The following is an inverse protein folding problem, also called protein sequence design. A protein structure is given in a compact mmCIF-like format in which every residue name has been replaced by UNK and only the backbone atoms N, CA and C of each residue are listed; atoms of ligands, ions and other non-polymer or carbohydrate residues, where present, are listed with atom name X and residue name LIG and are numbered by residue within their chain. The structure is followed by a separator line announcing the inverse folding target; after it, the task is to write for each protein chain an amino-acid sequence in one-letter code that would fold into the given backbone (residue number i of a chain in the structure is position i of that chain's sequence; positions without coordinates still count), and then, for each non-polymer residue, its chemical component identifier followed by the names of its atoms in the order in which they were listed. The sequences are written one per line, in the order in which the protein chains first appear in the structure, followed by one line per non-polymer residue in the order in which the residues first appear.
data_IF_269757682666
#
_entry.id   IF_269757682666
#
_cell.length_a   1.000
_cell.length_b   1.000
_cell.length_c   1.000
_cell.angle_alpha   90.00
_cell.angle_beta   90.00
_cell.angle_gamma   90.00
#
_symmetry.space_group_name_H-M   'P 1'
#
loop_
_entity.id
_entity.type
_entity.pdbx_description
1 polymer ?
#
# COMPACT_ATOMS: atom_id res chain seq x y z
N UNK A 1 -26.22 10.18 36.47
CA UNK A 1 -26.18 8.96 36.53
C UNK A 1 -26.33 8.66 35.18
N UNK A 2 -28.03 8.21 35.47
CA UNK A 2 -28.12 7.60 33.80
C UNK A 2 -27.85 7.63 32.37
N UNK A 3 -27.41 8.61 31.95
CA UNK A 3 -26.80 9.19 31.16
C UNK A 3 -25.22 8.90 30.90
N UNK A 4 -24.46 7.97 31.89
CA UNK A 4 -23.20 7.87 31.90
C UNK A 4 -23.52 6.41 32.08
N UNK A 5 -24.23 5.86 32.43
CA UNK A 5 -24.50 4.31 32.60
C UNK A 5 -25.24 3.72 30.88
N UNK A 6 -25.96 4.97 30.33
CA UNK A 6 -26.33 4.21 29.03
C UNK A 6 -25.15 4.81 28.07
N UNK A 7 -24.18 5.43 28.33
CA UNK A 7 -22.74 6.03 27.29
C UNK A 7 -21.88 4.36 27.30
N UNK A 8 -21.75 4.33 28.70
CA UNK A 8 -20.72 2.88 28.47
C UNK A 8 -21.42 1.56 28.14
N UNK A 9 -22.42 1.45 28.45
CA UNK A 9 -23.29 0.42 27.40
C UNK A 9 -23.14 0.32 26.14
N UNK A 10 -23.38 2.06 26.00
CA UNK A 10 -23.97 2.12 23.83
C UNK A 10 -22.16 1.60 23.81
N UNK A 11 -21.26 2.34 24.54
CA UNK A 11 -19.87 2.00 23.31
C UNK A 11 -19.50 0.54 24.03
N UNK A 12 -19.72 -0.28 24.83
CA UNK A 12 -19.35 -1.60 24.66
C UNK A 12 -19.94 -2.31 23.96
N UNK A 13 -21.09 -1.67 22.59
CA UNK A 13 -21.54 -2.27 21.88
C UNK A 13 -21.25 -2.07 20.21
N UNK A 14 -21.39 -0.71 20.61
CA UNK A 14 -21.04 -0.01 19.07
C UNK A 14 -19.89 -0.42 18.68
N UNK A 15 -18.75 -0.07 18.93
CA UNK A 15 -17.31 0.35 18.83
C UNK A 15 -16.58 -1.17 18.46
N UNK A 16 -17.45 -2.33 19.58
CA UNK A 16 -16.54 -3.72 18.88
C UNK A 16 -17.80 -3.85 17.47
N UNK A 17 -19.12 -3.17 17.26
CA UNK A 17 -19.46 -4.13 16.20
C UNK A 17 -18.94 -3.18 14.49
N UNK A 18 -18.52 -1.57 14.93
CA UNK A 18 -17.80 -0.84 13.88
C UNK A 18 -16.63 -1.25 13.79
N UNK A 19 -15.80 -1.61 14.75
CA UNK A 19 -14.48 -2.04 14.49
C UNK A 19 -14.44 -3.67 13.18
N UNK A 20 -15.85 -4.47 13.60
CA UNK A 20 -16.08 -5.42 12.81
C UNK A 20 -16.57 -5.48 11.40
N UNK A 21 -17.66 -4.18 11.41
CA UNK A 21 -17.42 -3.50 9.88
C UNK A 21 -16.38 -3.09 9.58
N UNK A 22 -15.81 -2.50 9.91
CA UNK A 22 -14.43 -1.66 8.95
C UNK A 22 -13.49 -2.67 8.71
N UNK A 23 -13.68 -4.22 9.71
CA UNK A 23 -12.52 -4.86 9.12
C UNK A 23 -12.76 -6.23 8.41
N UNK A 24 -13.98 -5.70 8.00
CA UNK A 24 -14.84 -6.67 6.71
C UNK A 24 -14.84 -5.79 5.64
N UNK A 25 -14.99 -4.52 5.54
CA UNK A 25 -14.61 -3.48 4.83
C UNK A 25 -13.49 -3.48 4.27
N UNK A 26 -12.48 -3.44 5.42
CA UNK A 26 -10.60 -3.81 4.47
C UNK A 26 -10.69 -5.21 4.17
N UNK A 27 -11.03 -6.17 4.39
CA UNK A 27 -10.85 -7.36 3.80
C UNK A 27 -11.62 -7.60 2.69
N UNK A 28 -12.71 -7.18 2.62
CA UNK A 28 -12.89 -6.96 1.26
C UNK A 28 -12.52 -6.49 -0.05
N UNK A 29 -12.10 -5.32 0.97
CA UNK A 29 -11.03 -4.40 -0.75
C UNK A 29 -9.77 -4.88 -1.11
N UNK A 30 -9.06 -5.07 0.15
CA UNK A 30 -7.95 -5.99 -0.22
C UNK A 30 -7.84 -6.98 -1.50
N UNK A 31 -9.05 -7.90 -0.85
CA UNK A 31 -9.27 -9.37 -1.49
C UNK A 31 -9.40 -8.84 -3.05
N UNK A 32 -10.13 -8.04 -3.61
CA UNK A 32 -10.85 -7.20 -5.07
C UNK A 32 -10.08 -6.69 -5.10
N UNK A 33 -9.01 -5.88 -4.65
CA UNK A 33 -7.26 -5.08 -4.98
C UNK A 33 -6.95 -5.89 -5.75
N UNK A 34 -6.05 -6.92 -4.74
CA UNK A 34 -5.16 -8.11 -4.74
C UNK A 34 -5.80 -8.83 -6.31
N UNK A 35 -6.72 -9.50 -6.52
CA UNK A 35 -7.14 -10.46 -7.33
C UNK A 35 -7.08 -9.57 -8.81
N UNK A 36 -7.26 -8.10 -8.89
CA UNK A 36 -8.04 -7.37 -9.94
C UNK A 36 -6.26 -7.04 -10.53
N UNK A 37 -5.05 -7.04 -9.28
CA UNK A 37 -3.43 -6.84 -9.69
C UNK A 37 -3.33 -7.37 -10.29
N UNK A 38 -2.90 -8.83 -9.29
CA UNK A 38 -2.53 -9.99 -10.11
C UNK A 38 -3.14 -10.68 -11.80
N UNK A 39 -4.30 -10.56 -11.56
CA UNK A 39 -4.69 -10.55 -12.90
C UNK A 39 -4.63 -9.42 -14.08
N UNK A 40 -4.24 -8.13 -13.83
CA UNK A 40 -3.22 -7.18 -14.51
C UNK A 40 -2.02 -7.41 -15.54
N UNK A 41 -1.57 -7.87 -13.91
CA UNK A 41 0.30 -7.99 -13.99
C UNK A 41 0.50 -9.47 -14.72
N UNK A 42 -0.40 -10.40 -14.26
CA UNK A 42 -0.33 -12.10 -15.24
C UNK A 42 -0.09 -11.50 -16.61
N UNK A 43 -1.47 -10.45 -17.14
CA UNK A 43 -1.73 -9.97 -18.74
C UNK A 43 -0.67 -9.23 -19.19
N UNK A 44 0.06 -8.63 -18.36
CA UNK A 44 1.42 -7.85 -18.99
C UNK A 44 2.31 -8.79 -19.09
N UNK A 45 2.82 -9.66 -18.20
CA UNK A 45 3.97 -10.56 -18.09
C UNK A 45 4.14 -11.21 -20.10
N UNK A 46 2.43 -11.32 -20.06
CA UNK A 46 2.74 -12.12 -21.53
C UNK A 46 2.37 -11.20 -22.72
N UNK A 47 2.99 -10.14 -22.31
CA UNK A 47 3.24 -9.17 -23.89
C UNK A 47 3.88 -9.97 -25.28
N UNK A 48 4.66 -10.75 -24.63
CA UNK A 48 5.97 -11.22 -25.61
C UNK A 48 5.29 -12.53 -26.29
N UNK A 49 4.21 -13.44 -25.35
CA UNK A 49 3.51 -14.38 -26.14
C UNK A 49 2.37 -13.92 -26.86
N UNK A 50 1.50 -13.28 -26.87
CA UNK A 50 0.21 -13.00 -26.80
C UNK A 50 -0.20 -11.59 -28.35
N UNK A 51 0.73 -11.13 -29.07
CA UNK A 51 0.50 -10.23 -29.85
C UNK A 51 -0.54 -10.62 -31.15
N UNK A 52 -0.99 -12.15 -31.54
CA UNK A 52 -2.24 -12.56 -32.15
C UNK A 52 -3.25 -12.23 -31.58
N UNK A 53 -4.01 -11.61 -30.46
CA UNK A 53 -5.55 -11.88 -30.18
C UNK A 53 -5.91 -10.41 -29.71
N UNK A 54 -5.99 -9.15 -30.94
CA UNK A 54 -6.27 -7.83 -30.83
C UNK A 54 -7.55 -7.38 -30.19
N UNK A 55 -8.82 -8.36 -30.54
CA UNK A 55 -9.84 -7.60 -29.96
C UNK A 55 -10.25 -8.21 -29.07
N UNK A 56 -10.27 -8.92 -28.57
CA UNK A 56 -10.90 -9.52 -27.38
C UNK A 56 -10.12 -8.68 -25.73
N UNK A 57 -9.19 -8.25 -26.27
CA UNK A 57 -8.29 -7.35 -25.18
C UNK A 57 -8.37 -6.15 -24.77
N UNK A 58 -8.81 -5.45 -25.86
CA UNK A 58 -9.12 -4.13 -25.77
C UNK A 58 -10.54 -4.01 -24.46
N UNK A 59 -11.49 -4.96 -24.55
CA UNK A 59 -13.01 -4.92 -23.38
C UNK A 59 -12.08 -5.11 -22.24
N UNK A 60 -11.57 -6.48 -21.65
CA UNK A 60 -10.92 -6.56 -20.82
C UNK A 60 -10.29 -5.69 -19.95
N UNK A 61 -9.02 -4.73 -20.98
CA UNK A 61 -8.30 -3.49 -20.21
C UNK A 61 -9.00 -2.62 -19.89
N UNK A 62 -10.32 -2.10 -20.97
CA UNK A 62 -11.14 -1.34 -20.14
C UNK A 62 -11.91 -1.67 -19.11
N UNK A 63 -12.37 -2.55 -18.91
CA UNK A 63 -13.07 -3.64 -17.72
C UNK A 63 -12.39 -2.97 -16.25
N UNK A 64 -10.83 -3.75 -16.45
CA UNK A 64 -9.66 -4.08 -15.04
C UNK A 64 -9.57 -2.12 -15.35
N UNK A 65 -9.82 -1.22 -16.01
CA UNK A 65 -9.54 0.05 -15.28
C UNK A 65 -10.49 0.31 -14.64
N UNK A 66 -11.43 0.31 -15.08
CA UNK A 66 -12.52 0.87 -13.86
C UNK A 66 -13.14 0.18 -13.14
N UNK A 67 -12.75 -0.88 -13.08
CA UNK A 67 -13.03 -2.05 -11.85
C UNK A 67 -11.89 -1.37 -10.37
N UNK A 68 -10.81 -1.36 -11.04
CA UNK A 68 -9.66 -0.53 -9.98
C UNK A 68 -10.15 1.12 -10.01
N UNK A 69 -10.71 1.65 -10.88
CA UNK A 69 -11.49 3.22 -10.38
C UNK A 69 -12.41 2.54 -8.86
N UNK A 70 -13.25 2.04 -9.30
CA UNK A 70 -14.50 1.38 -8.70
C UNK A 70 -13.81 1.48 -7.55
N UNK A 71 -12.27 0.69 -6.93
CA UNK A 71 -12.07 0.72 -5.85
C UNK A 71 -11.70 1.42 -5.25
N UNK A 72 -10.96 2.34 -5.80
CA UNK A 72 -10.19 3.30 -5.17
C UNK A 72 -11.47 4.21 -4.74
N UNK A 73 -12.53 4.51 -5.76
CA UNK A 73 -13.84 5.19 -5.33
C UNK A 73 -14.20 4.54 -4.22
N UNK A 74 -14.25 3.44 -4.09
CA UNK A 74 -14.61 2.39 -2.41
C UNK A 74 -14.12 2.99 -1.15
N UNK A 75 -12.50 2.82 -1.30
CA UNK A 75 -12.03 3.25 -0.11
C UNK A 75 -12.42 4.45 -0.11
N UNK A 76 -11.99 5.33 -0.38
CA UNK A 76 -12.25 6.49 -0.19
C UNK A 76 -13.83 7.10 0.47
N UNK A 77 -14.85 6.63 -0.55
CA UNK A 77 -16.34 6.68 0.00
C UNK A 77 -16.43 6.31 1.30
N UNK A 78 -15.84 4.71 1.69
CA UNK A 78 -15.73 4.17 3.29
C UNK A 78 -14.77 5.08 4.27
N UNK A 79 -13.72 5.47 3.73
CA UNK A 79 -13.13 6.69 4.83
C UNK A 79 -13.92 7.50 5.19
N UNK A 80 -14.42 8.54 4.37
CA UNK A 80 -15.33 9.32 4.70
C UNK A 80 -16.85 9.38 5.74
N UNK A 81 -17.08 7.79 5.60
CA UNK A 81 -18.65 7.41 5.78
C UNK A 81 -17.95 6.76 7.28
N UNK A 82 -16.73 5.84 7.33
CA UNK A 82 -16.68 5.85 9.42
C UNK A 82 -15.77 7.15 9.75
N UNK A 83 -15.32 8.16 8.66
CA UNK A 83 -15.09 9.54 9.68
C UNK A 83 -16.66 10.15 10.05
N UNK A 84 -17.57 10.36 9.42
CA UNK A 84 -18.87 10.49 9.41
C UNK A 84 -19.37 9.63 10.82
N UNK A 85 -19.34 8.84 10.40
CA UNK A 85 -20.00 8.33 12.11
C UNK A 85 -19.61 8.24 12.97
N UNK A 86 -17.98 8.43 13.26
CA UNK A 86 -17.42 8.90 14.56
C UNK A 86 -17.74 9.93 14.86
N UNK A 87 -17.96 11.34 13.98
CA UNK A 87 -18.20 12.29 14.12
C UNK A 87 -19.50 12.47 14.90
N UNK A 88 -20.42 11.70 14.50
CA UNK A 88 -22.22 11.87 14.73
C UNK A 88 -22.04 11.46 15.89
N UNK A 89 -21.24 10.23 16.43
CA UNK A 89 -21.29 9.60 17.52
C UNK A 89 -21.04 10.71 18.72
N UNK A 90 -20.02 11.13 18.45
CA UNK A 90 -19.50 12.68 19.45
C UNK A 90 -20.32 13.41 19.66
N UNK A 91 -20.79 13.95 18.98
CA UNK A 91 -22.10 14.37 17.98
C UNK A 91 -23.57 14.32 19.17
N UNK A 92 -23.61 12.91 18.92
CA UNK A 92 -24.95 12.24 19.83
C UNK A 92 -24.85 12.17 21.24
N UNK A 93 -23.41 11.78 21.39
CA UNK A 93 -23.21 11.18 23.27
C UNK A 93 -22.52 12.46 23.78
N UNK A 94 -22.28 13.52 23.19
CA UNK A 94 -21.35 14.96 24.05
C UNK A 94 -19.70 14.58 24.30
N UNK A 95 -19.47 13.15 23.30
CA UNK A 95 -18.44 12.95 24.09
C UNK A 95 -17.24 12.84 23.27
N UNK A 96 -15.85 12.22 22.95
CA UNK A 96 -14.60 12.45 22.24
C UNK A 96 -14.31 10.77 22.39
N UNK A 97 -15.37 10.30 22.59
CA UNK A 97 -14.92 8.28 22.42
C UNK A 97 -14.39 7.79 21.02
N UNK A 98 -16.01 8.21 19.83
CA UNK A 98 -16.06 8.64 18.66
C UNK A 98 -13.64 8.91 17.89
N UNK A 99 -13.28 9.98 18.66
CA UNK A 99 -12.31 10.42 17.72
C UNK A 99 -11.10 9.33 18.76
N UNK A 100 -11.56 8.83 20.37
CA UNK A 100 -10.63 8.04 20.99
C UNK A 100 -10.35 6.66 19.83
N UNK A 101 -11.43 6.16 19.30
CA UNK A 101 -11.65 4.88 18.48
C UNK A 101 -10.94 5.10 17.40
N UNK A 102 -11.00 6.25 16.90
CA UNK A 102 -10.80 6.69 15.25
C UNK A 102 -8.58 6.62 15.63
N UNK A 103 -8.08 7.18 16.75
CA UNK A 103 -6.99 7.34 16.36
C UNK A 103 -6.20 5.63 17.35
N UNK A 104 -7.38 4.76 17.81
CA UNK A 104 -7.05 3.08 18.12
C UNK A 104 -7.35 2.75 17.11
N UNK A 105 -8.30 2.53 15.86
CA UNK A 105 -8.35 1.91 14.80
C UNK A 105 -7.04 2.74 14.20
N UNK A 106 -6.29 3.64 13.88
CA UNK A 106 -5.12 4.63 13.12
C UNK A 106 -4.08 3.19 13.81
N UNK A 107 -4.13 3.09 14.86
CA UNK A 107 -2.55 1.94 15.54
C UNK A 107 -3.45 0.70 15.56
N UNK A 108 -4.73 0.16 14.92
CA UNK A 108 -4.80 -1.19 14.87
C UNK A 108 -4.60 -1.44 13.26
N UNK A 109 -4.13 -0.49 12.64
CA UNK A 109 -3.76 -0.40 11.14
C UNK A 109 -5.28 -0.95 10.41
N UNK A 110 -6.31 -1.10 10.63
CA UNK A 110 -7.97 -1.09 10.19
C UNK A 110 -8.31 -0.21 9.65
N UNK A 111 -7.80 1.02 8.92
CA UNK A 111 -8.24 2.41 8.56
C UNK A 111 -8.03 1.69 6.99
N UNK A 112 -8.73 1.52 5.91
CA UNK A 112 -8.71 1.59 4.35
C UNK A 112 -7.93 2.13 3.86
N UNK A 113 -7.35 3.54 4.22
CA UNK A 113 -6.44 4.21 3.45
C UNK A 113 -5.36 3.90 3.98
N UNK A 114 -4.87 2.71 5.24
CA UNK A 114 -3.49 2.34 5.20
C UNK A 114 -2.94 0.72 4.34
N UNK A 115 -4.15 0.57 4.07
CA UNK A 115 -4.19 -0.81 2.88
C UNK A 115 -3.03 -0.40 1.57
N UNK A 116 -2.32 -1.36 1.72
CA UNK A 116 -1.10 -1.24 0.93
C UNK A 116 -1.78 -1.49 -0.34
N UNK A 117 -2.50 -2.75 -0.70
CA UNK A 117 -3.45 -2.22 -1.76
C UNK A 117 -3.97 -1.30 -2.51
N UNK A 118 -4.69 0.11 -1.78
CA UNK A 118 -4.83 1.46 -1.93
C UNK A 118 -3.60 1.95 -2.78
N UNK A 119 -1.86 1.79 -2.00
CA UNK A 119 -1.37 2.43 -3.20
C UNK A 119 -0.89 1.56 -4.34
N UNK A 120 -0.97 0.59 -4.41
CA UNK A 120 -1.08 -0.38 -5.84
C UNK A 120 -2.03 0.03 -6.57
N UNK A 121 -2.73 0.57 -6.46
CA UNK A 121 -4.50 0.71 -7.09
C UNK A 121 -4.56 2.22 -7.88
N UNK A 122 -3.73 3.23 -6.88
CA UNK A 122 -3.31 4.52 -7.24
C UNK A 122 -2.23 4.19 -8.00
N UNK A 123 -1.26 3.71 -8.09
CA UNK A 123 0.04 3.37 -8.83
C UNK A 123 -0.50 3.14 -10.10
N UNK A 124 -0.72 2.05 -10.22
CA UNK A 124 -2.36 1.13 -10.86
C UNK A 124 -2.74 2.20 -12.21
N UNK A 125 -3.65 3.03 -11.81
CA UNK A 125 -4.70 4.23 -12.29
C UNK A 125 -3.10 4.85 -13.21
N UNK A 126 -2.48 5.43 -12.61
CA UNK A 126 -1.46 6.03 -12.84
C UNK A 126 -0.89 6.27 -14.45
N UNK A 127 -0.74 4.81 -13.85
CA UNK A 127 0.24 3.70 -15.16
C UNK A 127 -0.39 3.50 -16.29
N UNK A 128 -1.84 3.26 -15.97
CA UNK A 128 -2.71 2.91 -17.42
C UNK A 128 -3.49 4.31 -18.08
N UNK A 129 -3.36 5.30 -17.08
CA UNK A 129 -3.71 7.08 -17.68
C UNK A 129 -2.72 7.47 -18.92
N UNK A 130 -0.90 6.87 -18.43
CA UNK A 130 -0.15 7.29 -19.11
C UNK A 130 -0.04 6.45 -20.61
N UNK A 131 -0.73 5.24 -20.40
CA UNK A 131 -1.08 4.60 -21.55
C UNK A 131 -1.71 4.80 -22.55
N UNK A 132 -2.37 5.60 -23.08
CA UNK A 132 -3.51 6.19 -23.28
C UNK A 132 -3.78 7.67 -24.03
N UNK A 133 -2.38 7.92 -23.56
CA UNK A 133 -2.43 9.85 -24.17
C UNK A 133 -2.18 9.74 -25.51
N UNK A 134 -3.46 8.93 -26.28
CA UNK A 134 -4.33 9.35 -27.63
C UNK A 134 -5.36 10.05 -27.91
N UNK A 135 -6.30 9.56 -26.84
CA UNK A 135 -7.68 9.64 -26.49
C UNK A 135 -7.99 10.41 -25.87
N UNK A 136 -8.27 11.63 -26.06
CA UNK A 136 -9.32 12.74 -25.53
C UNK A 136 -10.47 12.12 -25.80
N UNK A 137 -10.95 12.77 -24.04
CA UNK A 137 -12.23 12.50 -23.99
C UNK A 137 -12.52 11.37 -22.93
N UNK A 138 -12.39 10.92 -21.66
CA UNK A 138 -12.38 10.41 -20.43
C UNK A 138 -13.55 11.64 -19.67
N UNK A 139 -14.43 10.72 -19.28
CA UNK A 139 -15.10 11.65 -17.93
C UNK A 139 -14.69 12.13 -16.39
N UNK A 140 -14.63 13.39 -16.46
CA UNK A 140 -13.85 14.42 -15.51
C UNK A 140 -13.99 13.69 -14.04
N UNK A 141 -14.05 12.56 -13.52
CA UNK A 141 -14.92 12.13 -12.47
C UNK A 141 -13.66 11.25 -11.74
N UNK A 142 -12.51 11.48 -12.37
CA UNK A 142 -11.58 10.40 -11.64
C UNK A 142 -9.97 11.09 -12.18
N UNK A 143 -9.94 12.45 -12.67
CA UNK A 143 -8.22 12.78 -12.40
C UNK A 143 -7.63 12.69 -11.27
N UNK A 144 -8.38 12.02 -10.07
CA UNK A 144 -8.23 12.34 -9.01
C UNK A 144 -6.74 12.09 -8.35
N UNK A 145 -6.02 10.74 -9.16
CA UNK A 145 -4.55 10.29 -8.25
C UNK A 145 -3.54 10.32 -9.50
N UNK A 146 -2.41 11.36 -8.67
CA UNK A 146 -1.44 11.58 -9.18
C UNK A 146 0.08 11.43 -8.78
N UNK A 147 1.10 11.10 -9.44
CA UNK A 147 2.46 11.63 -8.49
C UNK A 147 2.82 12.80 -8.53
N UNK A 148 3.14 13.63 -7.48
CA UNK A 148 3.82 14.24 -7.15
C UNK A 148 4.89 14.83 -6.73
N UNK A 149 5.70 15.78 -6.35
CA UNK A 149 7.31 16.18 -6.13
C UNK A 149 6.80 17.27 -5.15
N UNK A 150 7.73 16.81 -4.02
CA UNK A 150 8.10 17.91 -3.33
C UNK A 150 9.43 19.17 -3.18
N UNK A 151 9.66 20.42 -3.13
CA UNK A 151 10.83 20.87 -3.28
C UNK A 151 11.99 19.99 -3.39
N UNK A 152 12.52 19.58 -2.50
CA UNK A 152 13.35 18.22 -2.10
C UNK A 152 13.39 17.41 -3.15
N UNK A 153 12.51 17.20 -4.49
CA UNK A 153 12.48 16.19 -5.75
C UNK A 153 11.95 15.06 -4.75
N UNK A 154 11.38 14.34 -3.42
CA UNK A 154 11.08 13.70 -3.37
C UNK A 154 9.50 13.54 -3.69
N UNK A 155 9.05 11.96 -3.84
CA UNK A 155 7.66 11.94 -4.42
C UNK A 155 6.90 11.47 -3.95
N UNK A 156 5.32 11.50 -3.79
CA UNK A 156 4.56 10.95 -3.08
C UNK A 156 3.09 11.06 -3.98
N UNK A 157 2.25 9.76 -3.66
CA UNK A 157 0.73 9.49 -4.39
C UNK A 157 0.10 10.41 -3.34
N UNK A 158 -0.85 11.12 -4.33
CA UNK A 158 -1.88 11.92 -3.95
C UNK A 158 -3.29 11.28 -4.66
N UNK A 159 -4.28 11.43 -4.13
CA UNK A 159 -5.12 11.03 -4.70
C UNK A 159 -6.92 11.45 -3.68
N UNK A 160 -7.55 12.52 -4.19
CA UNK A 160 -8.10 13.35 -3.85
C UNK A 160 -9.73 12.96 -4.43
N UNK A 161 -10.46 12.85 -3.41
CA UNK A 161 -11.97 12.73 -4.12
C UNK A 161 -12.89 13.74 -3.13
N UNK A 162 -13.53 14.85 -3.68
CA UNK A 162 -14.35 15.55 -3.30
C UNK A 162 -14.55 16.24 -2.35
N UNK A 163 -13.59 17.42 -2.00
CA UNK A 163 -13.54 18.87 -0.95
C UNK A 163 -13.50 18.13 0.36
N UNK A 164 -13.07 16.41 0.73
CA UNK A 164 -13.28 16.15 2.07
C UNK A 164 -12.23 15.36 2.76
N UNK A 165 -12.04 14.21 1.70
CA UNK A 165 -10.59 13.25 2.18
C UNK A 165 -9.67 13.33 0.81
N UNK A 166 -8.22 13.65 1.50
CA UNK A 166 -7.08 13.45 0.60
C UNK A 166 -6.50 12.66 1.20
N UNK A 167 -5.93 11.84 0.12
CA UNK A 167 -4.80 11.04 0.60
C UNK A 167 -3.25 11.03 0.07
N UNK A 168 -2.39 11.39 0.59
CA UNK A 168 -1.03 11.79 0.40
C UNK A 168 -0.12 10.52 0.96
N UNK A 169 0.61 9.71 0.40
CA UNK A 169 1.14 8.54 0.74
C UNK A 169 3.03 8.97 0.45
N UNK A 170 3.91 9.43 1.44
CA UNK A 170 5.08 9.66 1.03
C UNK A 170 5.66 8.57 0.90
N UNK A 171 6.74 8.63 -0.55
CA UNK A 171 7.29 7.44 -1.33
C UNK A 171 9.08 7.62 -1.01
N UNK A 172 9.28 8.06 0.69
CA UNK A 172 10.46 8.48 1.42
C UNK A 172 10.55 6.97 1.75
N UNK A 173 11.50 6.44 1.83
CA UNK A 173 11.71 5.28 2.51
C UNK A 173 13.03 5.79 3.69
N UNK A 174 11.84 6.01 4.82
CA UNK A 174 12.78 6.14 6.61
C UNK A 174 14.08 5.84 6.86
N UNK A 175 14.76 4.63 6.08
CA UNK A 175 16.12 3.85 6.48
C UNK A 175 17.18 5.04 5.55
N UNK A 176 16.87 5.10 4.50
CA UNK A 176 17.99 5.61 3.70
C UNK A 176 17.74 7.07 3.14
N UNK A 177 16.29 7.72 3.49
CA UNK A 177 16.02 8.82 3.28
C UNK A 177 15.66 9.12 1.65
N UNK A 178 16.00 8.26 0.79
CA UNK A 178 15.66 8.24 -0.48
C UNK A 178 14.55 7.96 -1.27
N UNK A 179 14.23 8.37 -2.00
CA UNK A 179 12.92 7.75 -3.13
C UNK A 179 12.91 6.05 -3.07
N UNK A 180 11.74 5.27 -2.51
CA UNK A 180 11.70 4.03 -2.40
C UNK A 180 11.97 2.91 -3.50
N UNK A 181 13.02 2.50 -3.37
CA UNK A 181 13.25 1.07 -4.36
C UNK A 181 13.43 0.10 -4.17
N UNK A 182 12.74 -1.10 -5.30
CA UNK A 182 11.59 -2.04 -4.99
C UNK A 182 10.92 -1.94 -4.00
N UNK A 183 10.12 -1.23 -3.92
CA UNK A 183 9.18 -0.92 -2.63
C UNK A 183 8.46 -2.29 -2.09
N UNK A 184 8.38 -2.10 -0.96
CA UNK A 184 7.88 -3.12 0.41
C UNK A 184 6.74 -2.19 1.01
N UNK A 185 5.69 -2.90 1.12
CA UNK A 185 4.71 -2.79 2.38
C UNK A 185 4.88 -3.50 3.57
N UNK A 186 4.82 -2.99 4.96
CA UNK A 186 4.84 -4.11 5.29
C UNK A 186 3.94 -4.05 6.25
N UNK A 187 2.86 -4.88 7.08
CA UNK A 187 2.03 -5.58 7.06
C UNK A 187 0.74 -4.37 8.14
N UNK A 188 2.10 -3.68 8.74
CA UNK A 188 1.51 -2.10 9.42
C UNK A 188 1.42 -0.96 8.22
N UNK A 189 1.66 -1.48 6.79
CA UNK A 189 1.32 -0.38 6.17
C UNK A 189 2.42 0.80 5.51
N UNK A 190 3.28 0.40 6.60
CA UNK A 190 4.56 1.37 6.29
C UNK A 190 5.47 1.04 4.71
N UNK A 191 6.15 1.90 3.97
CA UNK A 191 6.55 1.04 2.74
C UNK A 191 8.30 2.02 3.08
N UNK A 192 9.19 0.53 2.84
CA UNK A 192 10.13 0.59 2.41
C UNK A 192 11.18 0.48 1.21
N UNK A 193 12.00 0.53 0.94
CA UNK A 193 13.14 -0.49 0.21
C UNK A 193 13.31 -1.59 0.50
N UNK A 194 12.89 -2.84 -0.24
CA UNK A 194 13.37 -4.14 -0.75
C UNK A 194 14.95 -4.33 0.74
N UNK A 195 15.68 -3.60 0.57
CA UNK A 195 17.27 -4.08 0.57
C UNK A 195 17.20 -3.37 2.63
N UNK A 196 16.42 -1.97 2.43
CA UNK A 196 16.13 -1.82 3.78
C UNK A 196 15.41 -2.55 4.62
N UNK A 197 14.10 -2.78 4.13
CA UNK A 197 13.49 -4.22 5.05
C UNK A 197 14.06 -5.42 5.36
N UNK A 198 14.53 -5.79 4.07
CA UNK A 198 15.44 -6.96 5.04
C UNK A 198 16.47 -6.68 5.60
N UNK A 199 17.53 -5.97 5.74
CA UNK A 199 18.07 -5.31 7.17
C UNK A 199 17.68 -5.16 8.11
N UNK A 200 16.30 -4.13 7.85
CA UNK A 200 16.07 -4.08 9.45
C UNK A 200 14.93 -5.17 10.20
N UNK A 201 14.98 -6.52 9.46
CA UNK A 201 14.06 -7.35 9.95
C UNK A 201 15.01 -8.86 10.19
N UNK A 202 17.22 -8.12 9.75
CA UNK A 202 18.00 -9.00 10.19
C UNK A 202 17.86 -10.64 9.57
N UNK A 203 17.26 -10.27 7.76
CA UNK A 203 17.01 -11.51 7.19
C UNK A 203 18.06 -11.36 5.92
N UNK A 204 18.19 -12.16 5.43
CA UNK A 204 19.23 -12.22 4.09
C UNK A 204 18.11 -11.69 2.61
N UNK A 205 18.62 -11.27 2.20
CA UNK A 205 17.76 -10.84 0.89
C UNK A 205 17.58 -12.13 -0.23
N UNK A 206 18.53 -13.31 0.20
CA UNK A 206 18.26 -14.42 -0.38
C UNK A 206 16.58 -15.26 0.65
N UNK A 207 16.82 -15.16 1.46
CA UNK A 207 15.37 -15.83 2.74
C UNK A 207 14.38 -14.74 2.47
N UNK A 208 14.28 -13.51 1.80
CA UNK A 208 13.64 -12.68 2.34
C UNK A 208 12.76 -12.56 3.51
N UNK A 209 11.95 -11.65 3.24
CA UNK A 209 11.03 -10.82 4.05
C UNK A 209 10.35 -11.59 5.31
N UNK A 210 9.93 -13.11 4.21
CA UNK A 210 9.20 -14.20 4.93
C UNK A 210 9.71 -14.96 5.90
N UNK A 211 11.20 -14.77 6.01
CA UNK A 211 11.65 -15.85 6.75
C UNK A 211 12.27 -14.90 8.35
N UNK A 212 11.68 -13.47 8.16
CA UNK A 212 11.96 -12.40 9.13
C UNK A 212 11.35 -13.22 10.82
N UNK A 213 11.79 -13.36 12.02
CA UNK A 213 11.48 -13.94 12.94
C UNK A 213 10.39 -12.69 13.59
N UNK A 214 9.29 -13.37 14.46
CA UNK A 214 7.76 -12.62 14.64
C UNK A 214 8.38 -11.26 15.75
N UNK A 215 9.51 -11.56 16.44
CA UNK A 215 9.75 -10.54 17.17
C UNK A 215 10.22 -9.03 16.65
N UNK A 216 10.56 -9.22 15.45
CA UNK A 216 11.28 -8.30 13.92
C UNK A 216 10.26 -7.16 14.06
N UNK A 217 10.05 -5.97 14.31
CA UNK A 217 9.80 -4.35 14.57
C UNK A 217 9.97 -3.64 13.67
N UNK A 218 8.66 -3.17 13.25
CA UNK A 218 8.90 -1.48 11.94
C UNK A 218 9.40 -0.98 12.15
N UNK A 219 10.48 -0.24 11.33
CA UNK A 219 11.18 0.83 12.32
C UNK A 219 10.40 2.15 12.41
N UNK A 220 9.15 2.07 12.03
CA UNK A 220 8.77 3.39 11.75
C UNK A 220 7.70 3.39 13.18
N UNK A 221 6.81 2.24 13.13
CA UNK A 221 5.82 2.15 14.07
C UNK A 221 6.07 1.23 15.55
N UNK A 222 7.47 0.97 15.45
CA UNK A 222 7.81 -0.43 16.57
C UNK A 222 6.80 -1.20 16.88
N UNK A 223 5.47 -1.65 15.74
CA UNK A 223 5.05 -2.85 15.35
C UNK A 223 5.90 -3.95 15.26
N UNK A 224 5.30 -4.74 16.69
CA UNK A 224 6.21 -6.55 15.96
C UNK A 224 5.59 -7.60 14.99
N UNK A 225 5.75 -8.29 14.02
CA UNK A 225 5.50 -9.09 13.56
C UNK A 225 4.84 -8.68 11.96
N UNK A 226 5.79 -7.33 11.55
CA UNK A 226 5.53 -6.96 10.47
C UNK A 226 5.89 -7.33 8.87
N UNK A 227 6.67 -8.25 8.86
CA UNK A 227 7.78 -8.65 7.82
C UNK A 227 7.06 -10.08 7.06
N UNK A 228 6.57 -11.01 7.70
CA UNK A 228 5.61 -11.89 7.14
C UNK A 228 4.99 -11.72 6.07
N UNK A 229 3.68 -11.08 6.20
CA UNK A 229 2.87 -10.52 5.46
C UNK A 229 3.53 -9.49 4.37
N UNK A 230 4.55 -9.02 4.10
CA UNK A 230 5.02 -7.83 3.59
C UNK A 230 4.84 -8.30 2.08
N UNK A 231 4.07 -6.75 1.42
CA UNK A 231 3.03 -7.23 -0.03
C UNK A 231 4.51 -6.12 -0.53
N UNK A 232 4.69 -6.65 -1.79
CA UNK A 232 5.44 -6.31 -3.07
C UNK A 232 4.95 -5.32 -3.91
N UNK A 233 4.84 -3.92 -3.97
CA UNK A 233 4.44 -2.87 -4.45
C UNK A 233 4.87 -2.85 -6.06
N UNK A 234 4.13 -3.65 -6.66
CA UNK A 234 4.63 -3.67 -8.30
C UNK A 234 4.15 -2.28 -9.15
N UNK A 235 3.21 -2.32 -8.89
CA UNK A 235 2.85 -1.16 -9.70
C UNK A 235 3.32 0.15 -9.58
N UNK A 236 3.58 0.48 -7.97
CA UNK A 236 4.43 1.73 -7.35
C UNK A 236 5.61 1.55 -8.09
N UNK A 237 6.13 0.07 -8.30
CA UNK A 237 7.74 -0.30 -8.73
C UNK A 237 7.92 0.49 -10.37
N UNK A 238 6.51 0.42 -10.97
CA UNK A 238 6.91 0.45 -12.27
C UNK A 238 6.24 1.78 -12.42
N UNK A 239 5.54 2.02 -11.71
CA UNK A 239 5.55 3.89 -12.09
C UNK A 239 6.44 4.39 -11.68
N UNK A 240 7.59 4.61 -10.39
CA UNK A 240 8.75 5.12 -9.74
C UNK A 240 9.71 4.68 -11.06
N UNK A 241 9.93 3.78 -11.71
CA UNK A 241 11.21 3.53 -13.02
C UNK A 241 10.87 4.01 -13.82
N UNK A 242 9.67 4.64 -13.66
CA UNK A 242 9.17 5.65 -15.33
C UNK A 242 8.83 6.51 -14.75
N UNK A 243 8.87 7.23 -14.49
CA UNK A 243 8.72 9.05 -13.60
C UNK A 243 10.04 9.08 -12.84
N UNK A 244 10.55 8.54 -12.49
CA UNK A 244 12.24 8.92 -11.51
C UNK A 244 13.26 7.91 -12.45
N UNK A 245 13.22 7.86 -13.65
CA UNK A 245 14.06 6.78 -14.53
C UNK A 245 15.92 6.88 -14.15
N UNK A 246 16.07 8.25 -14.11
CA UNK A 246 17.54 8.79 -13.86
C UNK A 246 18.27 8.20 -12.88
N UNK A 247 17.27 8.44 -11.55
CA UNK A 247 17.60 7.93 -10.16
C UNK A 247 17.32 6.61 -9.82
N UNK A 248 16.30 5.66 -10.74
CA UNK A 248 15.95 4.70 -10.52
C UNK A 248 17.12 3.73 -11.12
N UNK A 249 17.88 4.29 -12.20
CA UNK A 249 18.97 3.62 -12.86
C UNK A 249 20.14 3.58 -12.15
N UNK A 250 20.39 4.72 -11.48
CA UNK A 250 21.71 4.92 -10.52
C UNK A 250 21.44 3.95 -9.23
N UNK A 251 20.43 4.18 -9.03
CA UNK A 251 20.06 3.12 -7.83
C UNK A 251 19.74 1.36 -7.87
N UNK A 252 19.75 1.14 -9.37
CA UNK A 252 19.58 -0.01 -9.64
C UNK A 252 21.32 -0.57 -9.61
N UNK A 253 22.10 0.26 -10.28
CA UNK A 253 23.53 -0.26 -10.49
C UNK A 253 24.09 -0.04 -8.97
N UNK A 254 23.62 0.55 -8.28
CA UNK A 254 24.62 0.57 -6.44
C UNK A 254 24.03 -0.83 -6.18
N UNK A 255 22.50 -0.70 -5.91
CA UNK A 255 21.85 -1.62 -5.30
C UNK A 255 22.06 -3.48 -5.78
N UNK A 256 22.92 -3.36 -6.91
CA UNK A 256 23.01 -4.44 -7.49
C UNK A 256 24.49 -5.47 -7.47
N UNK A 257 25.38 -4.23 -7.02
CA UNK A 257 27.15 -4.75 -6.74
C UNK A 257 26.72 -4.62 -5.04
N UNK A 258 25.83 -4.28 -4.46
CA UNK A 258 25.26 -4.60 -2.75
C UNK A 258 24.41 -5.97 -2.42
N UNK A 259 23.60 -6.26 -3.59
CA UNK A 259 23.37 -7.66 -3.57
C UNK A 259 24.16 -8.48 -3.51
N UNK A 260 25.24 -8.55 -4.88
CA UNK A 260 25.69 -9.50 -5.22
C UNK A 260 26.68 -9.99 -4.22
N UNK A 261 27.36 -8.62 -3.18
CA UNK A 261 27.87 -9.19 -2.00
C UNK A 261 26.97 -9.94 -1.17
N UNK A 262 25.88 -9.66 -0.87
CA UNK A 262 25.02 -10.11 0.69
C UNK A 262 24.51 -11.59 0.06
N UNK A 263 24.37 -11.49 -1.08
CA UNK A 263 24.02 -12.89 -1.76
C UNK A 263 25.39 -13.74 -1.06
N UNK A 264 26.80 -13.51 -1.60
CA UNK A 264 28.01 -14.07 -1.91
C UNK A 264 28.05 -14.45 -0.03
N UNK A 265 28.18 -13.50 0.87
CA UNK A 265 28.13 -13.28 2.40
C UNK A 265 27.38 -14.39 3.16
N UNK A 266 26.11 -14.53 2.22
CA UNK A 266 24.90 -15.59 2.99
C UNK A 266 25.10 -17.05 2.80
N UNK A 267 25.99 -17.34 1.66
CA UNK A 267 25.92 -18.42 1.00
C UNK A 267 27.34 -19.06 1.34
N UNK A 268 28.57 -17.94 2.06
CA UNK A 268 29.69 -18.26 2.71
C UNK A 268 29.06 -18.69 3.89
N UNK A 269 28.51 -17.97 4.89
CA UNK A 269 27.58 -18.06 6.04
C UNK A 269 27.32 -19.16 6.34
N UNK A 270 26.54 -20.00 5.20
CA UNK A 270 25.95 -21.07 4.98
C UNK A 270 26.90 -21.91 5.17
N UNK A 271 28.12 -22.09 3.98
CA UNK A 271 28.71 -22.98 3.96
C UNK A 271 29.77 -23.42 5.01
N UNK A 272 29.91 -22.21 5.70
CA UNK A 272 30.82 -22.44 6.96
C UNK A 272 30.06 -23.33 8.57
N UNK A 273 28.55 -22.66 8.73
CA UNK A 273 27.41 -23.43 9.20
C UNK A 273 27.65 -24.72 9.35
N UNK A 274 27.43 -25.01 7.73
CA UNK A 274 27.48 -26.80 7.40
C UNK A 274 28.62 -27.23 8.07
N UNK A 275 30.02 -26.96 7.41
CA UNK A 275 31.36 -27.37 7.64
C UNK A 275 31.13 -27.34 9.72
N UNK A 276 30.91 -26.78 10.33
CA UNK A 276 30.79 -26.61 11.94
C UNK A 276 32.19 -25.41 12.17
N UNK A 277 32.59 -24.80 11.38
CA UNK A 277 33.33 -23.55 10.92
C UNK A 277 32.88 -22.29 11.52
#
# INVERSE_FOLDING_TARGET
MVLCLLSSLCDGTFFPSLLKEMSEVVGSFNKHAQRLLEQHLASGFNKCFMWFRGKRRKNQHVTLIQEGKELVTYALINAIAIRKILKKYDKVHYSKQGQAFKTQAQSMRIEILQSPWLSELMAFHINLRESKIKSRNAPAFFEACNLTFNDDGKPSLTCELFDSVKVDIDLTCSICLDTVFDPYSLTCGHIFCYMCACSSASVSIVDKLKSAEPKGKCPLCREAGVYEGAVPLEELRILLRRRCSEYWEERRQAERLERMRLIKQHWDNQTKAMMGI
#
